data_IF_987538367039
#
_entry.id   IF_987538367039
#
_cell.length_a   1.000
_cell.length_b   1.000
_cell.length_c   1.000
_cell.angle_alpha   90.00
_cell.angle_beta   90.00
_cell.angle_gamma   90.00
#
_symmetry.space_group_name_H-M   'P 1'
#
loop_
_entity.id
_entity.type
_entity.pdbx_description
1 polymer ?
#
# COMPACT_ATOMS: atom_id res chain seq x y z
N UNK A 1 14.40 -8.44 23.42
CA UNK A 1 14.70 -10.14 23.24
C UNK A 1 14.09 -11.43 24.12
N UNK A 2 12.45 -11.68 23.52
CA UNK A 2 11.85 -12.60 24.37
C UNK A 2 12.58 -13.69 24.60
N UNK A 3 12.59 -13.96 25.55
CA UNK A 3 12.61 -15.86 25.76
C UNK A 3 11.22 -16.01 25.89
N UNK A 4 11.35 -17.09 24.31
CA UNK A 4 10.68 -17.89 24.02
C UNK A 4 10.95 -19.22 24.95
N UNK A 5 9.27 -19.48 25.88
CA UNK A 5 10.10 -20.32 26.76
C UNK A 5 9.43 -22.00 25.31
N UNK A 6 10.89 -22.51 25.46
CA UNK A 6 10.98 -24.26 24.36
C UNK A 6 10.30 -25.08 25.03
N UNK A 7 9.66 -24.95 25.22
CA UNK A 7 8.45 -26.36 25.88
C UNK A 7 7.18 -25.90 25.59
N UNK A 8 6.57 -24.68 25.83
CA UNK A 8 5.18 -24.17 25.50
C UNK A 8 4.56 -24.60 24.78
N UNK A 9 3.90 -25.48 24.52
CA UNK A 9 2.22 -25.90 23.60
C UNK A 9 1.51 -25.07 23.33
N UNK A 10 1.66 -24.87 21.51
CA UNK A 10 1.33 -23.92 21.30
C UNK A 10 -0.39 -24.40 20.91
N UNK A 11 -1.53 -23.08 20.17
CA UNK A 11 -2.27 -23.46 19.93
C UNK A 11 -3.02 -24.30 19.13
N UNK A 12 -1.72 -24.81 18.58
CA UNK A 12 -1.56 -25.40 16.90
C UNK A 12 -1.65 -26.83 17.39
N UNK A 13 -0.67 -27.54 18.72
CA UNK A 13 -0.83 -28.33 19.16
C UNK A 13 -1.82 -29.03 19.71
N UNK A 14 -3.00 -27.81 20.41
CA UNK A 14 -4.18 -28.83 20.58
C UNK A 14 -5.21 -28.34 19.75
N UNK A 15 -5.40 -27.66 18.84
CA UNK A 15 -6.36 -27.62 17.63
C UNK A 15 -6.87 -28.15 17.50
N UNK A 16 -6.90 -29.58 17.41
CA UNK A 16 -7.76 -30.80 17.50
C UNK A 16 -8.68 -30.69 18.89
N UNK A 17 -8.50 -30.55 19.59
CA UNK A 17 -8.97 -30.59 20.85
C UNK A 17 -9.85 -29.71 21.30
N UNK A 18 -9.23 -28.05 20.59
CA UNK A 18 -9.92 -27.15 20.71
C UNK A 18 -11.67 -27.43 19.76
N UNK A 19 -11.36 -27.29 18.58
CA UNK A 19 -12.08 -27.98 17.38
C UNK A 19 -13.36 -28.99 18.07
N UNK A 20 -13.08 -29.84 18.80
CA UNK A 20 -13.86 -30.88 19.59
C UNK A 20 -15.03 -29.96 20.76
N UNK A 21 -14.74 -28.74 21.07
CA UNK A 21 -15.53 -28.41 21.98
C UNK A 21 -15.34 -29.12 23.36
N UNK A 22 -14.23 -29.21 23.68
CA UNK A 22 -14.66 -29.96 24.98
C UNK A 22 -14.18 -29.09 26.52
N UNK A 23 -14.51 -28.06 26.17
CA UNK A 23 -14.17 -26.92 27.38
C UNK A 23 -14.79 -25.83 26.37
N UNK A 24 -15.47 -24.80 27.51
CA UNK A 24 -16.38 -24.01 26.99
C UNK A 24 -16.13 -22.95 27.82
N UNK A 25 -15.87 -21.70 27.52
CA UNK A 25 -15.61 -20.35 28.51
C UNK A 25 -16.95 -19.28 27.58
N UNK A 26 -17.76 -19.18 28.70
CA UNK A 26 -19.07 -18.59 28.58
C UNK A 26 -19.25 -17.45 28.78
N UNK A 27 -17.61 -16.64 29.19
CA UNK A 27 -17.33 -15.29 29.72
C UNK A 27 -17.85 -15.12 31.42
N UNK A 28 -18.68 -16.03 32.02
CA UNK A 28 -18.62 -16.41 32.94
C UNK A 28 -17.36 -16.21 34.26
N UNK A 29 -17.59 -14.95 35.35
CA UNK A 29 -16.36 -15.00 36.25
C UNK A 29 -17.05 -15.38 37.60
N UNK A 30 -16.29 -15.65 38.78
CA UNK A 30 -16.64 -15.55 40.33
C UNK A 30 -16.93 -14.57 41.18
N UNK A 31 -17.18 -14.42 41.85
CA UNK A 31 -17.47 -13.53 42.68
C UNK A 31 -16.04 -12.69 43.06
N UNK A 32 -14.94 -12.95 42.37
CA UNK A 32 -13.70 -12.34 42.63
C UNK A 32 -12.85 -12.06 41.28
N UNK A 33 -14.00 -12.27 41.03
CA UNK A 33 -13.74 -11.63 39.13
C UNK A 33 -12.94 -12.92 38.20
N UNK A 34 -12.75 -13.82 38.64
CA UNK A 34 -11.60 -14.80 38.13
C UNK A 34 -12.46 -15.44 36.78
N UNK A 35 -12.21 -16.05 35.68
CA UNK A 35 -12.77 -16.62 34.74
C UNK A 35 -13.10 -18.40 35.12
N UNK A 36 -13.99 -18.62 34.60
CA UNK A 36 -14.78 -19.96 34.87
C UNK A 36 -14.61 -20.44 33.81
N UNK A 37 -14.22 -21.94 33.97
CA UNK A 37 -14.21 -22.55 32.38
C UNK A 37 -15.13 -23.69 32.76
N UNK A 38 -15.78 -24.20 32.06
CA UNK A 38 -16.65 -24.90 32.25
C UNK A 38 -16.58 -26.31 31.19
N UNK A 39 -16.95 -28.02 31.73
CA UNK A 39 -16.72 -28.84 30.75
C UNK A 39 -18.01 -29.64 31.09
N UNK A 40 -19.04 -29.39 29.99
CA UNK A 40 -19.96 -30.21 30.21
C UNK A 40 -20.31 -31.54 29.69
N UNK A 41 -21.09 -32.20 30.52
CA UNK A 41 -21.67 -33.54 30.28
C UNK A 41 -22.44 -33.38 28.49
N UNK A 42 -21.68 -34.26 28.51
CA UNK A 42 -22.02 -34.91 27.01
C UNK A 42 -22.93 -35.75 26.59
N UNK A 43 -24.27 -35.80 26.14
CA UNK A 43 -25.58 -36.61 25.76
C UNK A 43 -24.60 -37.59 25.17
N UNK A 44 -23.99 -37.66 24.29
CA UNK A 44 -23.79 -38.77 23.30
C UNK A 44 -22.34 -39.74 24.32
N UNK A 45 -22.67 -41.10 24.21
CA UNK A 45 -21.80 -41.69 25.24
C UNK A 45 -20.59 -41.68 24.74
N UNK A 46 -20.05 -41.33 23.94
CA UNK A 46 -18.25 -41.14 23.61
C UNK A 46 -17.64 -40.32 25.43
N UNK A 47 -16.71 -40.74 26.02
CA UNK A 47 -16.24 -40.38 27.78
C UNK A 47 -15.34 -39.22 27.05
N UNK A 48 -15.14 -38.25 27.51
CA UNK A 48 -14.05 -37.04 27.65
C UNK A 48 -12.99 -37.88 27.20
N UNK A 49 -12.21 -38.04 26.03
CA UNK A 49 -10.75 -38.64 26.16
C UNK A 49 -10.17 -37.86 27.34
N UNK A 50 -9.60 -38.25 28.44
CA UNK A 50 -8.63 -37.95 29.93
C UNK A 50 -7.54 -36.81 29.12
N UNK A 51 -7.02 -37.29 27.90
CA UNK A 51 -6.03 -37.12 27.64
C UNK A 51 -6.15 -35.42 27.07
N UNK A 52 -7.52 -35.33 26.61
CA UNK A 52 -7.89 -33.94 25.87
C UNK A 52 -7.96 -32.65 26.76
N UNK A 53 -8.57 -33.39 27.99
CA UNK A 53 -8.74 -32.76 29.08
C UNK A 53 -7.49 -32.29 29.40
N UNK A 54 -6.34 -33.34 29.77
CA UNK A 54 -4.96 -32.74 30.56
C UNK A 54 -4.49 -31.69 29.30
N UNK A 55 -4.44 -32.30 27.92
CA UNK A 55 -4.07 -31.25 27.23
C UNK A 55 -4.41 -29.75 27.09
N UNK A 56 -5.83 -29.13 27.20
CA UNK A 56 -6.49 -28.06 27.66
C UNK A 56 -5.37 -27.58 28.78
N UNK A 57 -5.16 -28.36 29.59
CA UNK A 57 -4.94 -28.11 30.78
C UNK A 57 -3.59 -27.11 31.00
N UNK A 58 -2.61 -28.05 30.58
CA UNK A 58 -1.31 -28.22 29.93
C UNK A 58 -1.27 -26.80 29.07
N UNK A 59 -1.74 -26.64 28.18
CA UNK A 59 -1.46 -25.57 27.39
C UNK A 59 -2.39 -24.46 27.89
N UNK A 60 -3.34 -24.04 29.01
CA UNK A 60 -3.56 -23.11 29.46
C UNK A 60 -2.75 -22.82 30.57
N UNK A 61 -1.96 -23.43 31.27
CA UNK A 61 -1.14 -23.77 32.67
C UNK A 61 -0.07 -23.16 31.80
N UNK A 62 0.47 -23.30 30.37
CA UNK A 62 1.81 -23.01 29.85
C UNK A 62 1.39 -21.22 29.51
N UNK A 63 0.29 -20.96 28.45
CA UNK A 63 0.15 -19.61 28.62
C UNK A 63 -0.34 -18.63 29.54
N UNK A 64 -0.36 -19.29 30.98
CA UNK A 64 -0.75 -18.85 32.33
C UNK A 64 0.61 -18.52 33.30
N UNK A 65 1.35 -19.37 33.03
CA UNK A 65 1.92 -20.25 34.15
C UNK A 65 2.91 -19.23 34.68
N UNK A 66 3.11 -17.85 34.09
CA UNK A 66 3.86 -16.67 35.11
C UNK A 66 2.86 -16.23 36.06
N UNK A 67 1.44 -16.22 36.27
CA UNK A 67 0.81 -15.19 37.07
C UNK A 67 -0.57 -16.08 37.61
N UNK A 68 -0.55 -16.98 37.78
CA UNK A 68 -1.82 -17.80 38.60
C UNK A 68 -1.42 -19.11 39.27
N UNK A 69 -1.91 -19.21 40.54
CA UNK A 69 -1.87 -20.59 41.19
C UNK A 69 -2.97 -21.17 41.45
N UNK A 70 -3.05 -22.59 40.70
CA UNK A 70 -4.44 -23.13 40.39
C UNK A 70 -4.90 -24.12 41.51
N UNK A 71 -6.19 -23.79 42.14
CA UNK A 71 -7.12 -24.86 43.64
C UNK A 71 -8.15 -25.31 43.18
N UNK A 72 -8.06 -26.70 43.05
CA UNK A 72 -9.12 -27.62 42.82
C UNK A 72 -9.94 -28.25 43.76
N UNK A 73 -11.31 -27.67 44.04
CA UNK A 73 -12.27 -27.74 44.96
C UNK A 73 -13.28 -28.03 44.03
N UNK A 74 -13.85 -29.79 44.27
CA UNK A 74 -15.16 -30.54 44.06
C UNK A 74 -16.36 -29.55 44.83
N UNK A 75 -17.57 -28.85 43.87
CA UNK A 75 -18.71 -28.44 44.40
C UNK A 75 -19.41 -28.96 44.20
N UNK A 76 -20.77 -29.60 44.79
CA UNK A 76 -22.24 -29.81 44.31
C UNK A 76 -22.65 -28.75 43.23
N UNK A 77 -23.55 -28.50 42.31
CA UNK A 77 -24.27 -27.89 41.53
C UNK A 77 -24.81 -26.88 42.50
N UNK A 78 -25.74 -27.23 43.31
CA UNK A 78 -26.40 -26.06 44.20
C UNK A 78 -25.49 -25.11 45.51
N UNK A 79 -24.30 -25.96 45.35
CA UNK A 79 -23.28 -24.96 46.18
C UNK A 79 -22.54 -24.19 45.28
N UNK A 80 -23.42 -24.08 43.98
CA UNK A 80 -22.26 -22.99 42.76
C UNK A 80 -22.66 -21.62 42.99
N UNK A 81 -24.12 -21.33 43.28
CA UNK A 81 -24.61 -20.79 43.62
C UNK A 81 -23.66 -19.55 45.05
N UNK A 82 -23.01 -20.00 45.40
CA UNK A 82 -22.08 -19.64 46.91
C UNK A 82 -21.56 -18.70 45.95
N UNK A 83 -20.58 -18.99 44.63
CA UNK A 83 -19.04 -18.72 44.38
C UNK A 83 -19.26 -18.11 43.61
N UNK A 84 -20.68 -17.93 42.72
CA UNK A 84 -20.81 -17.24 41.62
C UNK A 84 -22.30 -16.29 41.55
N UNK A 85 -22.31 -15.69 40.71
CA UNK A 85 -23.69 -14.91 40.60
C UNK A 85 -24.38 -15.92 40.05
N UNK A 86 -25.45 -16.11 39.85
CA UNK A 86 -26.62 -16.48 39.81
C UNK A 86 -26.63 -15.59 38.10
N UNK A 87 -26.65 -14.30 38.06
CA UNK A 87 -26.78 -13.61 36.54
C UNK A 87 -25.47 -13.84 35.94
N UNK A 88 -24.48 -14.75 36.36
CA UNK A 88 -22.93 -15.09 35.50
C UNK A 88 -23.27 -16.32 35.59
N UNK A 89 -24.41 -17.31 35.64
CA UNK A 89 -24.49 -18.47 35.70
C UNK A 89 -25.32 -19.11 34.20
N UNK A 90 -25.12 -19.90 33.39
CA UNK A 90 -25.42 -20.12 32.53
C UNK A 90 -26.77 -20.97 32.55
N UNK A 91 -28.23 -21.31 31.97
CA UNK A 91 -29.64 -21.63 32.84
C UNK A 91 -29.44 -23.18 32.97
N UNK A 92 -28.61 -23.54 32.27
CA UNK A 92 -28.54 -25.07 33.05
C UNK A 92 -27.63 -25.12 34.41
N UNK A 93 -26.60 -24.50 34.69
CA UNK A 93 -26.83 -24.34 36.07
C UNK A 93 -27.47 -23.66 37.28
N UNK A 94 -28.30 -23.36 36.44
CA UNK A 94 -29.87 -22.87 37.43
C UNK A 94 -29.16 -21.13 37.70
N UNK A 95 -29.01 -20.50 36.58
CA UNK A 95 -28.31 -19.03 36.56
C UNK A 95 -29.21 -18.18 35.95
N UNK A 96 -29.18 -16.81 35.06
CA UNK A 96 -30.06 -16.57 34.30
C UNK A 96 -28.93 -16.16 32.89
N UNK A 97 -27.67 -16.33 33.08
CA UNK A 97 -26.92 -15.80 31.81
C UNK A 97 -27.70 -16.70 30.84
N UNK A 98 -27.73 -15.47 29.37
CA UNK A 98 -28.06 -16.10 28.47
C UNK A 98 -26.80 -16.50 27.32
N UNK A 99 -26.81 -17.71 27.64
CA UNK A 99 -25.72 -18.13 26.53
C UNK A 99 -25.97 -19.27 25.29
N UNK A 100 -26.03 -18.80 23.87
CA UNK A 100 -26.24 -19.59 22.70
C UNK A 100 -24.76 -20.01 22.28
N UNK A 101 -24.85 -21.35 22.11
CA UNK A 101 -23.39 -22.51 21.56
C UNK A 101 -23.61 -22.12 19.90
N UNK A 102 -24.58 -22.01 19.26
CA UNK A 102 -24.82 -22.08 17.87
C UNK A 102 -25.20 -20.77 17.03
N UNK A 103 -25.40 -19.71 17.57
CA UNK A 103 -25.11 -17.96 17.38
C UNK A 103 -23.52 -17.70 18.13
N UNK A 104 -22.83 -17.41 16.71
CA UNK A 104 -21.56 -16.86 17.76
C UNK A 104 -21.59 -16.18 18.59
N UNK A 105 -21.72 -16.26 19.66
CA UNK A 105 -21.45 -15.19 20.90
C UNK A 105 -20.28 -14.03 20.93
N UNK A 106 -19.96 -13.88 20.11
CA UNK A 106 -19.25 -12.39 19.92
C UNK A 106 -20.05 -11.17 21.30
N UNK A 107 -21.14 -11.48 21.17
CA UNK A 107 -22.13 -10.59 21.92
C UNK A 107 -21.85 -10.58 23.90
N UNK A 108 -21.68 -12.05 23.98
CA UNK A 108 -22.04 -12.05 25.67
C UNK A 108 -20.37 -12.51 26.32
N UNK A 109 -19.48 -12.34 25.50
CA UNK A 109 -18.11 -12.75 26.22
C UNK A 109 -17.53 -11.49 26.51
N UNK A 110 -16.88 -10.84 27.47
CA UNK A 110 -16.38 -9.36 27.57
C UNK A 110 -14.90 -9.75 27.06
N UNK A 111 -14.66 -10.86 27.43
CA UNK A 111 -13.05 -10.96 26.84
C UNK A 111 -12.72 -10.98 25.73
N UNK A 112 -13.50 -11.66 25.04
CA UNK A 112 -13.55 -11.89 23.68
C UNK A 112 -13.86 -10.34 22.44
N UNK A 113 -14.90 -10.00 23.43
CA UNK A 113 -15.55 -8.38 22.90
C UNK A 113 -14.57 -7.33 22.95
N UNK A 114 -13.42 -7.65 24.01
CA UNK A 114 -12.04 -6.76 24.11
C UNK A 114 -11.10 -6.93 23.35
N UNK A 115 -11.20 -8.28 22.93
CA UNK A 115 -10.28 -8.83 21.76
C UNK A 115 -10.41 -8.99 20.86
N UNK A 116 -11.66 -8.63 20.30
CA UNK A 116 -12.02 -8.39 18.95
C UNK A 116 -11.47 -6.78 18.06
N UNK A 117 -11.72 -5.77 18.87
CA UNK A 117 -10.80 -4.83 17.95
C UNK A 117 -9.41 -5.00 17.77
N UNK A 118 -9.25 -6.00 19.02
CA UNK A 118 -6.84 -5.82 18.75
C UNK A 118 -7.54 -6.81 17.30
N UNK A 119 -7.67 -8.11 17.29
CA UNK A 119 -7.53 -9.22 16.65
C UNK A 119 -8.04 -8.27 14.84
N UNK A 120 -9.18 -7.71 14.74
CA UNK A 120 -9.43 -6.64 13.53
C UNK A 120 -8.17 -6.02 13.22
N UNK A 121 -7.41 -5.36 14.03
CA UNK A 121 -6.89 -4.12 13.93
C UNK A 121 -5.44 -4.84 12.94
N UNK A 122 -5.38 -6.26 13.87
CA UNK A 122 -4.14 -7.08 13.47
C UNK A 122 -4.15 -7.70 12.03
N UNK A 123 -5.43 -7.90 11.96
CA UNK A 123 -6.00 -8.73 10.28
C UNK A 123 -5.71 -7.81 9.36
N UNK A 124 -6.30 -6.37 9.02
CA UNK A 124 -6.08 -5.31 8.70
C UNK A 124 -4.39 -4.93 8.49
N UNK A 125 -3.99 -4.68 9.35
CA UNK A 125 -2.33 -4.61 9.59
C UNK A 125 -1.61 -5.65 8.63
N UNK A 126 -2.27 -7.18 8.87
CA UNK A 126 -1.46 -8.06 7.83
C UNK A 126 -2.16 -8.05 6.45
N UNK A 127 -3.32 -7.58 6.05
CA UNK A 127 -3.95 -7.08 4.98
C UNK A 127 -2.84 -5.99 4.07
N UNK A 128 -2.92 -4.98 5.10
CA UNK A 128 -2.19 -3.62 4.46
C UNK A 128 -0.43 -3.98 4.25
N UNK A 129 0.32 -5.08 4.44
CA UNK A 129 1.63 -5.30 4.71
C UNK A 129 1.37 -6.52 3.85
N UNK A 130 0.43 -7.26 3.57
CA UNK A 130 0.67 -8.10 2.34
C UNK A 130 0.56 -7.46 0.86
N UNK A 131 -0.35 -6.24 1.17
CA UNK A 131 -0.68 -5.69 -0.44
C UNK A 131 0.73 -4.97 -0.51
N UNK A 132 1.47 -4.33 0.28
CA UNK A 132 2.59 -3.15 0.29
C UNK A 132 3.65 -4.33 0.15
N UNK A 133 3.77 -5.37 0.43
CA UNK A 133 4.80 -6.67 -0.24
C UNK A 133 4.53 -7.05 -1.51
N UNK A 134 3.26 -6.74 -1.97
CA UNK A 134 2.99 -7.37 -3.39
C UNK A 134 3.27 -5.99 -4.24
N UNK A 135 2.94 -4.85 -4.14
CA UNK A 135 3.21 -3.67 -4.78
C UNK A 135 4.79 -3.04 -4.66
N UNK A 136 5.31 -4.22 -3.55
CA UNK A 136 6.65 -3.61 -3.82
C UNK A 136 7.32 -5.02 -5.06
N UNK A 137 6.94 -6.17 -4.59
CA UNK A 137 7.14 -7.18 -5.53
C UNK A 137 7.34 -6.67 -7.49
N UNK A 138 6.38 -6.14 -7.35
CA UNK A 138 5.98 -6.11 -8.59
C UNK A 138 6.32 -4.65 -8.96
N UNK A 139 6.96 -3.92 -9.01
CA UNK A 139 7.84 -2.95 -8.72
C UNK A 139 9.38 -3.52 -9.14
N UNK A 140 9.49 -4.29 -8.12
CA UNK A 140 10.95 -4.78 -8.53
C UNK A 140 10.75 -5.65 -9.63
N UNK A 141 9.62 -6.24 -9.96
CA UNK A 141 9.93 -7.17 -11.04
C UNK A 141 10.08 -6.28 -12.54
N UNK A 142 9.27 -5.58 -12.81
CA UNK A 142 9.00 -4.54 -13.39
C UNK A 142 10.35 -4.05 -14.09
N UNK A 143 11.50 -3.62 -13.03
CA UNK A 143 12.91 -2.99 -12.92
C UNK A 143 13.50 -4.52 -13.31
N UNK A 144 13.42 -5.47 -13.33
CA UNK A 144 14.05 -6.42 -13.45
C UNK A 144 13.77 -6.79 -15.00
N UNK A 145 12.62 -6.89 -15.53
CA UNK A 145 11.81 -6.96 -16.43
C UNK A 145 13.03 -5.77 -17.66
N UNK A 146 13.17 -4.61 -17.71
CA UNK A 146 13.48 -3.13 -17.77
C UNK A 146 15.23 -3.63 -18.25
N UNK A 147 15.65 -4.02 -16.97
CA UNK A 147 17.46 -4.49 -16.68
C UNK A 147 17.33 -5.52 -17.88
N UNK A 148 16.43 -6.88 -18.24
CA UNK A 148 16.48 -7.97 -19.16
C UNK A 148 16.58 -7.29 -20.39
N UNK A 149 15.48 -6.41 -20.75
CA UNK A 149 15.04 -6.11 -22.30
C UNK A 149 16.72 -5.19 -22.59
N UNK A 150 17.38 -4.31 -21.50
CA UNK A 150 18.34 -3.50 -22.05
C UNK A 150 19.02 -3.98 -22.42
N UNK A 151 19.74 -5.63 -21.60
CA UNK A 151 20.35 -6.35 -21.77
C UNK A 151 20.64 -6.93 -23.60
N UNK A 152 19.45 -7.15 -23.10
CA UNK A 152 19.51 -8.36 -24.63
C UNK A 152 19.35 -7.27 -26.05
N UNK A 153 18.70 -5.60 -25.91
CA UNK A 153 19.26 -4.74 -26.51
C UNK A 153 20.79 -4.28 -26.77
N UNK A 154 21.65 -4.75 -25.61
CA UNK A 154 22.98 -4.50 -25.65
C UNK A 154 23.69 -5.72 -26.55
N UNK A 155 23.03 -6.92 -25.79
CA UNK A 155 23.93 -8.05 -26.74
C UNK A 155 23.37 -7.98 -28.03
N UNK A 156 22.18 -7.71 -28.80
CA UNK A 156 21.80 -7.53 -30.33
C UNK A 156 22.41 -6.39 -30.87
N UNK A 157 22.62 -5.24 -30.50
CA UNK A 157 23.63 -4.25 -30.46
C UNK A 157 25.48 -4.95 -30.63
N UNK A 158 25.66 -5.48 -30.29
CA UNK A 158 26.74 -5.95 -29.94
C UNK A 158 27.04 -6.95 -31.28
N UNK A 159 26.01 -8.10 -31.31
CA UNK A 159 26.49 -8.66 -32.56
C UNK A 159 25.70 -8.03 -33.78
N UNK A 160 25.02 -6.53 -33.78
CA UNK A 160 25.41 -5.91 -34.97
C UNK A 160 27.07 -5.37 -35.05
N UNK A 161 27.52 -5.08 -34.28
CA UNK A 161 28.87 -4.39 -34.22
C UNK A 161 29.93 -5.09 -35.05
N UNK A 162 29.72 -6.71 -34.65
CA UNK A 162 30.28 -7.39 -35.02
C UNK A 162 30.34 -8.33 -36.46
N UNK A 163 29.07 -8.24 -36.97
CA UNK A 163 28.17 -8.34 -38.00
C UNK A 163 29.17 -7.46 -39.03
N UNK A 164 29.25 -5.80 -38.97
CA UNK A 164 29.42 -4.63 -39.26
C UNK A 164 31.20 -4.74 -39.74
N UNK A 165 31.93 -5.38 -38.46
CA UNK A 165 33.60 -5.43 -38.32
C UNK A 165 33.46 -6.55 -39.34
N UNK A 166 33.30 -7.88 -39.30
CA UNK A 166 33.78 -9.05 -40.10
C UNK A 166 33.34 -8.33 -41.62
N UNK A 167 31.75 -7.91 -42.25
CA UNK A 167 31.64 -7.88 -43.15
C UNK A 167 32.11 -6.53 -44.00
N UNK A 168 32.62 -5.40 -43.37
CA UNK A 168 33.96 -4.74 -43.63
C UNK A 168 34.79 -4.82 -44.08
N UNK A 169 35.51 -6.29 -43.48
CA UNK A 169 36.78 -6.72 -43.37
C UNK A 169 36.53 -7.65 -44.91
N UNK A 170 35.57 -8.08 -45.20
CA UNK A 170 35.43 -8.99 -46.33
C UNK A 170 34.96 -8.08 -47.46
N UNK A 171 34.22 -7.06 -47.51
CA UNK A 171 34.24 -6.15 -48.26
C UNK A 171 35.34 -5.16 -48.66
N UNK A 172 36.03 -4.85 -47.51
CA UNK A 172 37.47 -4.91 -48.11
C UNK A 172 38.79 -5.41 -49.00
N UNK A 173 38.90 -6.90 -48.57
CA UNK A 173 39.00 -7.81 -49.47
C UNK A 173 38.78 -8.28 -50.31
N UNK A 174 37.16 -8.18 -50.96
CA UNK A 174 36.50 -8.34 -51.96
C UNK A 174 36.47 -7.12 -53.13
N UNK A 175 37.00 -5.68 -52.62
CA UNK A 175 36.80 -4.89 -52.93
C UNK A 175 37.30 -4.62 -54.58
N UNK A 176 38.42 -5.09 -54.82
CA UNK A 176 39.11 -5.38 -56.04
C UNK A 176 38.92 -6.48 -57.01
N UNK A 177 37.86 -7.41 -56.56
CA UNK A 177 36.99 -8.63 -57.34
C UNK A 177 36.33 -8.19 -58.31
N UNK A 178 36.71 -8.10 -59.77
CA UNK A 178 35.68 -7.46 -60.97
C UNK A 178 35.17 -8.63 -61.85
N UNK A 179 35.38 -10.10 -61.41
CA UNK A 179 35.11 -11.39 -61.88
C UNK A 179 35.69 -11.18 -63.32
N UNK A 180 35.71 -12.50 -63.82
CA UNK A 180 36.90 -13.60 -65.14
C UNK A 180 35.68 -13.37 -66.13
N UNK A 181 34.40 -13.38 -65.45
CA UNK A 181 33.41 -13.86 -66.67
C UNK A 181 32.25 -13.11 -66.56
N UNK A 182 31.19 -12.66 -67.35
CA UNK A 182 30.10 -12.07 -67.43
C UNK A 182 29.46 -12.82 -65.99
N UNK A 183 29.39 -14.39 -66.02
CA UNK A 183 28.83 -15.30 -65.00
C UNK A 183 28.92 -14.71 -63.32
N UNK A 184 30.38 -14.82 -63.41
CA UNK A 184 31.32 -14.50 -62.25
C UNK A 184 30.87 -12.53 -61.68
N UNK A 185 31.18 -12.10 -62.69
CA UNK A 185 30.68 -10.56 -62.19
C UNK A 185 29.35 -10.44 -62.14
N UNK A 186 27.99 -11.52 -62.53
CA UNK A 186 27.06 -11.10 -61.97
C UNK A 186 26.60 -11.83 -60.90
N UNK A 187 27.30 -12.67 -60.09
CA UNK A 187 27.16 -13.24 -58.83
C UNK A 187 27.88 -12.16 -57.99
N UNK A 188 28.99 -11.46 -58.45
CA UNK A 188 29.10 -10.70 -57.35
C UNK A 188 28.38 -9.69 -57.26
N UNK A 189 27.46 -9.12 -58.83
CA UNK A 189 26.38 -8.28 -58.05
C UNK A 189 25.62 -8.33 -57.41
N UNK A 190 24.74 -9.35 -57.35
CA UNK A 190 24.16 -10.21 -57.06
C UNK A 190 24.47 -10.20 -55.53
N UNK A 191 25.17 -10.57 -54.84
CA UNK A 191 25.98 -10.23 -53.34
C UNK A 191 26.19 -9.14 -52.89
N UNK A 192 26.58 -8.23 -53.70
CA UNK A 192 26.80 -6.69 -53.38
C UNK A 192 25.54 -5.94 -52.86
N UNK A 193 24.20 -6.59 -53.93
CA UNK A 193 22.82 -5.75 -53.61
C UNK A 193 22.48 -6.51 -52.48
N UNK A 194 22.42 -7.66 -52.46
CA UNK A 194 22.41 -8.21 -50.87
C UNK A 194 22.73 -7.84 -50.06
N UNK A 195 24.04 -7.63 -49.89
CA UNK A 195 24.78 -6.84 -49.06
C UNK A 195 23.81 -5.60 -48.62
N UNK A 196 24.12 -4.57 -49.77
CA UNK A 196 23.34 -3.25 -49.70
C UNK A 196 21.85 -3.09 -48.93
N UNK A 197 21.21 -4.29 -49.16
CA UNK A 197 19.90 -4.21 -48.47
C UNK A 197 19.92 -4.16 -47.12
N UNK A 198 20.72 -4.79 -46.90
CA UNK A 198 20.93 -5.50 -45.24
C UNK A 198 21.09 -4.22 -44.59
N UNK A 199 22.18 -3.61 -45.07
CA UNK A 199 23.00 -2.37 -43.96
C UNK A 199 21.71 -1.51 -44.69
N UNK A 200 20.85 -1.48 -45.35
CA UNK A 200 19.68 -0.12 -45.27
C UNK A 200 18.87 -0.74 -44.33
N UNK A 201 18.56 -1.87 -43.63
CA UNK A 201 17.81 -2.25 -42.65
C UNK A 201 18.40 -1.69 -41.42
N UNK A 202 19.63 -1.82 -41.44
CA UNK A 202 20.09 -1.49 -40.17
C UNK A 202 20.53 0.39 -39.79
N UNK A 203 20.38 1.07 -40.84
CA UNK A 203 20.56 2.47 -40.77
C UNK A 203 18.94 2.89 -40.53
N UNK A 204 18.10 2.08 -41.16
CA UNK A 204 16.89 2.55 -40.68
C UNK A 204 16.58 2.47 -38.99
N UNK A 205 16.88 1.35 -38.39
CA UNK A 205 16.92 1.41 -36.91
C UNK A 205 17.84 2.18 -36.17
N UNK A 206 19.16 2.43 -36.65
CA UNK A 206 19.85 3.62 -36.38
C UNK A 206 18.73 4.82 -35.85
N UNK A 207 18.23 5.42 -37.23
CA UNK A 207 17.83 6.30 -37.18
C UNK A 207 16.13 6.71 -36.39
N UNK A 208 15.70 5.59 -36.44
CA UNK A 208 14.85 5.46 -35.38
C UNK A 208 15.04 5.46 -33.83
N UNK A 209 15.81 4.65 -33.56
CA UNK A 209 16.91 5.12 -32.54
C UNK A 209 17.05 6.82 -31.65
N UNK A 210 17.66 7.15 -33.03
CA UNK A 210 18.12 9.00 -32.61
C UNK A 210 16.66 9.19 -32.21
N UNK A 211 16.18 9.37 -33.09
CA UNK A 211 14.47 9.95 -32.97
C UNK A 211 14.04 9.92 -31.77
N UNK A 212 13.83 8.69 -31.17
CA UNK A 212 13.25 8.54 -30.19
C UNK A 212 14.62 9.26 -28.99
N UNK A 213 15.54 8.90 -29.49
CA UNK A 213 16.48 9.69 -27.85
C UNK A 213 16.25 11.34 -28.03
N UNK A 214 16.49 11.92 -29.64
CA UNK A 214 16.35 13.14 -29.39
C UNK A 214 14.33 13.98 -28.60
N UNK A 215 13.83 12.93 -28.96
CA UNK A 215 12.37 13.03 -28.37
C UNK A 215 11.94 12.81 -26.90
N UNK A 216 12.93 12.17 -26.49
CA UNK A 216 13.22 12.19 -25.30
C UNK A 216 14.05 13.29 -24.18
N UNK A 217 15.55 13.06 -24.75
CA UNK A 217 15.77 14.64 -24.25
C UNK A 217 15.03 15.71 -24.46
N UNK A 218 14.22 16.27 -25.30
CA UNK A 218 13.15 17.39 -25.32
C UNK A 218 12.34 17.38 -24.19
N UNK A 219 11.56 16.23 -24.25
CA UNK A 219 10.64 16.13 -23.25
C UNK A 219 11.29 16.08 -21.75
N UNK A 220 12.75 15.54 -21.16
CA UNK A 220 13.60 15.73 -20.34
C UNK A 220 13.76 17.34 -20.08
N UNK A 221 14.14 17.86 -20.96
CA UNK A 221 14.29 19.54 -20.86
C UNK A 221 13.07 20.20 -20.20
N UNK A 222 11.95 19.87 -21.11
CA UNK A 222 10.86 20.79 -20.60
C UNK A 222 10.52 20.14 -19.69
N UNK A 223 10.74 18.80 -18.52
CA UNK A 223 10.03 18.58 -17.55
C UNK A 223 11.51 19.53 -16.70
N UNK A 224 12.51 19.67 -16.44
CA UNK A 224 13.81 19.95 -15.95
C UNK A 224 12.97 21.55 -15.89
N UNK A 225 12.47 22.29 -16.73
CA UNK A 225 12.45 23.89 -17.03
C UNK A 225 10.72 23.86 -15.80
N UNK A 226 10.19 23.04 -16.42
CA UNK A 226 8.79 23.31 -15.30
C UNK A 226 9.16 22.82 -13.64
N UNK A 227 9.94 22.08 -13.31
CA UNK A 227 10.64 21.58 -12.06
C UNK A 227 11.20 23.09 -11.74
N UNK A 228 12.34 23.52 -12.08
CA UNK A 228 12.53 25.26 -11.94
C UNK A 228 11.80 25.54 -11.83
N UNK A 229 10.93 26.42 -12.25
CA UNK A 229 9.70 26.98 -12.26
C UNK A 229 8.94 26.75 -11.23
N UNK A 230 8.79 25.33 -10.73
CA UNK A 230 8.13 25.04 -9.90
C UNK A 230 8.58 25.61 -8.37
N UNK A 231 10.39 25.21 -8.40
CA UNK A 231 10.90 25.69 -7.20
C UNK A 231 11.32 27.02 -6.86
N UNK A 232 11.06 27.87 -8.19
CA UNK A 232 11.16 29.29 -8.05
C UNK A 232 9.93 30.15 -7.42
N UNK A 233 8.90 29.76 -7.75
CA UNK A 233 7.11 29.94 -7.34
C UNK A 233 7.50 28.96 -5.50
N UNK A 234 7.98 28.07 -5.03
CA UNK A 234 7.54 27.69 -4.20
C UNK A 234 8.74 28.57 -2.88
N UNK A 235 10.09 29.21 -3.44
CA UNK A 235 10.44 30.10 -3.11
C UNK A 235 10.45 31.87 -2.88
N UNK A 236 9.73 32.09 -4.03
CA UNK A 236 8.70 33.60 -3.47
C UNK A 236 7.37 33.25 -2.62
N UNK A 237 6.91 32.10 -2.63
CA UNK A 237 5.50 31.97 -1.70
C UNK A 237 6.34 31.94 -0.49
N UNK A 238 7.28 31.02 0.14
CA UNK A 238 7.70 30.67 1.28
C UNK A 238 8.41 32.16 1.73
N UNK A 239 9.00 33.26 1.06
CA UNK A 239 9.49 34.68 1.39
C UNK A 239 8.34 35.25 1.37
N UNK A 240 7.00 35.42 0.41
CA UNK A 240 6.03 36.15 1.11
C UNK A 240 5.24 35.89 2.27
N UNK A 241 5.35 34.36 2.33
CA UNK A 241 4.60 33.97 3.94
C UNK A 241 5.52 34.39 5.20
N UNK A 242 6.73 34.65 4.87
CA UNK A 242 7.67 34.37 6.08
C UNK A 242 7.50 36.28 5.96
N UNK A 243 7.71 36.83 5.06
CA UNK A 243 7.72 38.50 5.31
C UNK A 243 6.12 39.12 5.76
N UNK A 244 5.14 38.33 5.07
CA UNK A 244 3.29 38.76 5.89
C UNK A 244 4.17 38.55 7.32
N UNK A 245 3.74 37.38 7.28
CA UNK A 245 3.81 37.24 8.87
C UNK A 245 4.22 38.04 9.61
N UNK A 246 5.88 38.31 9.69
CA UNK A 246 6.62 39.30 10.30
C UNK A 246 5.93 40.93 10.75
N UNK A 247 5.75 41.34 9.20
CA UNK A 247 4.81 42.34 8.82
C UNK A 247 3.66 42.43 9.98
N UNK A 248 2.75 41.75 9.37
CA UNK A 248 1.57 41.75 10.66
C UNK A 248 1.47 41.86 11.74
N UNK A 249 2.82 41.01 12.55
CA UNK A 249 3.06 40.76 13.61
C UNK A 249 3.41 41.98 14.41
N UNK A 250 4.02 42.61 14.13
CA UNK A 250 5.37 43.60 14.43
C UNK A 250 4.00 44.92 13.92
N UNK A 251 3.40 44.53 12.93
CA UNK A 251 2.46 45.92 12.55
C UNK A 251 1.26 46.10 13.83
N UNK A 252 0.89 45.01 14.48
CA UNK A 252 0.23 44.61 15.25
C UNK A 252 0.25 45.42 16.63
N UNK A 253 1.80 44.75 17.01
CA UNK A 253 2.35 44.94 18.25
C UNK A 253 2.33 46.73 18.29
N UNK A 254 3.14 46.90 17.43
CA UNK A 254 2.82 48.67 16.77
C UNK A 254 2.01 49.41 17.15
N UNK A 255 0.79 48.46 16.85
CA UNK A 255 -0.84 49.37 16.81
C UNK A 255 -1.29 49.37 18.02
N UNK A 256 -0.95 47.99 18.82
CA UNK A 256 -1.84 48.02 20.49
C UNK A 256 -0.21 48.61 21.35
N UNK A 257 0.60 48.91 21.02
CA UNK A 257 1.39 50.10 21.89
C UNK A 257 1.15 51.45 21.87
N UNK A 258 0.55 51.61 20.50
CA UNK A 258 0.53 53.35 20.46
C UNK A 258 -1.27 53.36 20.67
N UNK A 259 -2.38 52.33 21.07
CA UNK A 259 -3.23 52.71 21.60
C UNK A 259 -3.46 52.72 23.07
N UNK A 260 -2.40 51.78 23.75
CA UNK A 260 -1.97 52.41 25.07
C UNK A 260 -1.46 53.74 25.34
N UNK A 261 -0.61 54.28 24.60
CA UNK A 261 0.16 55.49 24.50
C UNK A 261 -0.47 56.86 24.69
N UNK A 262 -1.76 56.97 23.79
CA UNK A 262 -2.26 58.17 24.05
C UNK A 262 -4.14 57.85 23.63
N UNK A 263 -4.77 57.03 24.25
CA UNK A 263 -6.01 56.96 24.42
C UNK A 263 -6.66 57.15 22.77
N UNK A 264 -8.27 56.88 23.45
CA UNK A 264 -9.19 57.29 21.69
C UNK A 264 -8.47 58.01 20.63
N UNK A 265 -7.78 59.53 21.16
CA UNK A 265 -7.73 60.72 20.43
C UNK A 265 -6.55 59.85 18.82
N UNK A 266 -5.70 58.69 19.21
CA UNK A 266 -4.78 58.37 18.41
C UNK A 266 -5.58 57.52 16.97
N UNK A 267 -7.17 56.87 17.06
CA UNK A 267 -7.45 56.57 16.02
C UNK A 267 -7.74 57.73 15.15
N UNK A 268 -7.46 59.07 14.76
CA UNK A 268 -7.27 60.37 13.74
C UNK A 268 -6.03 60.32 13.30
N UNK A 269 -4.78 59.48 14.12
CA UNK A 269 -3.46 59.87 13.67
C UNK A 269 -2.77 59.03 12.19
N UNK A 270 -2.51 59.67 11.10
CA UNK A 270 -2.40 59.26 9.98
C UNK A 270 -1.31 58.19 9.78
N UNK A 271 -0.15 58.35 10.62
CA UNK A 271 1.09 56.89 11.01
C UNK A 271 -0.24 55.42 11.49
N UNK A 272 -0.62 55.69 12.40
CA UNK A 272 -1.89 54.85 12.55
C UNK A 272 -2.51 54.38 11.57
N UNK A 273 -3.82 55.04 11.19
CA UNK A 273 -4.73 54.11 10.04
C UNK A 273 -3.53 53.88 9.19
N UNK A 274 -2.39 54.14 8.51
CA UNK A 274 -1.39 53.41 7.60
C UNK A 274 -0.61 52.26 8.21
N UNK A 275 -0.44 52.62 9.20
CA UNK A 275 -0.32 50.47 9.42
C UNK A 275 -1.10 49.79 9.64
N UNK A 276 -2.80 50.13 9.97
CA UNK A 276 -3.97 49.62 10.12
C UNK A 276 -4.43 49.00 8.67
N UNK A 277 -3.93 50.01 7.93
CA UNK A 277 -4.36 50.02 6.02
C UNK A 277 -3.42 49.14 5.39
N UNK A 278 -2.22 48.83 5.85
CA UNK A 278 -0.92 47.95 5.56
C UNK A 278 -1.30 46.86 6.29
N UNK A 279 -1.47 46.42 6.88
CA UNK A 279 -2.25 45.35 8.03
C UNK A 279 -2.97 44.23 7.16
N UNK A 280 -4.34 45.39 6.72
CA UNK A 280 -5.35 44.44 5.95
C UNK A 280 -5.00 44.63 4.48
N UNK A 281 -4.13 45.18 3.83
CA UNK A 281 -3.72 44.56 2.76
C UNK A 281 -2.70 43.64 2.24
N UNK A 282 -2.04 43.47 3.55
CA UNK A 282 -1.83 41.94 3.36
C UNK A 282 -2.25 41.23 3.81
N UNK A 283 -3.43 41.05 4.60
CA UNK A 283 -3.81 40.31 5.03
C UNK A 283 -5.43 39.69 3.77
N UNK A 284 -6.20 40.85 3.24
CA UNK A 284 -6.11 40.75 1.93
C UNK A 284 -5.51 39.65 0.73
N UNK A 285 -4.26 40.44 0.63
CA UNK A 285 -3.65 39.25 -0.23
C UNK A 285 -3.25 38.11 -0.02
N UNK A 286 -3.33 37.86 1.62
CA UNK A 286 -2.98 36.13 1.87
C UNK A 286 -4.12 35.26 1.17
N UNK A 287 -5.70 35.95 1.78
CA UNK A 287 -6.99 35.55 1.30
C UNK A 287 -7.17 34.98 -0.12
N UNK A 288 -6.88 35.92 -0.84
CA UNK A 288 -6.64 36.14 -2.27
C UNK A 288 -5.91 35.27 -2.69
N UNK A 289 -4.44 35.04 -2.51
CA UNK A 289 -3.32 34.31 -2.99
C UNK A 289 -4.07 32.50 -2.37
N UNK A 290 -4.45 32.37 -1.30
CA UNK A 290 -5.12 31.00 -0.67
C UNK A 290 -6.01 30.84 -1.55
N UNK A 291 -7.42 31.44 -2.38
CA UNK A 291 -8.53 31.45 -2.86
C UNK A 291 -7.59 30.69 -3.88
N UNK A 292 -7.26 31.67 -4.39
CA UNK A 292 -6.49 31.08 -6.11
C UNK A 292 -5.55 29.63 -6.35
N UNK A 293 -4.99 29.68 -5.12
CA UNK A 293 -4.51 28.24 -4.78
C UNK A 293 -5.57 27.24 -4.75
N UNK A 294 -6.46 27.19 -4.07
CA UNK A 294 -7.45 26.11 -3.72
C UNK A 294 -8.16 26.05 -4.91
N UNK A 295 -9.04 27.19 -5.91
CA UNK A 295 -9.47 26.77 -7.04
C UNK A 295 -8.52 26.11 -8.37
N UNK A 296 -7.46 26.49 -8.39
CA UNK A 296 -6.26 25.47 -9.05
C UNK A 296 -6.07 24.50 -8.62
N UNK A 297 -6.11 23.77 -7.27
CA UNK A 297 -5.73 22.76 -6.89
C UNK A 297 -7.32 21.74 -7.00
N UNK A 298 -8.18 22.59 -6.98
CA UNK A 298 -9.43 21.68 -7.61
C UNK A 298 -9.51 21.32 -8.81
N UNK A 299 -8.90 22.38 -9.33
CA UNK A 299 -9.04 22.11 -11.46
C UNK A 299 -8.10 21.12 -11.67
N UNK A 300 -6.40 21.41 -10.77
CA UNK A 300 -5.85 20.42 -11.15
C UNK A 300 -6.55 18.88 -10.58
N UNK A 301 -6.72 18.74 -9.43
CA UNK A 301 -7.29 17.51 -9.15
C UNK A 301 -8.83 16.70 -10.08
N UNK A 302 -9.63 17.72 -10.75
CA UNK A 302 -10.19 17.10 -11.74
C UNK A 302 -9.62 17.19 -13.09
N UNK A 303 -8.69 17.57 -13.94
CA UNK A 303 -8.18 17.11 -14.31
C UNK A 303 -7.05 15.44 -14.37
N UNK A 304 -6.63 15.57 -13.12
CA UNK A 304 -5.86 14.20 -13.07
C UNK A 304 -6.80 13.10 -13.05
N UNK A 305 -8.06 13.00 -12.10
CA UNK A 305 -8.93 12.70 -12.53
C UNK A 305 -10.06 11.98 -14.17
N UNK A 306 -9.84 12.89 -14.77
CA UNK A 306 -10.43 12.87 -16.11
C UNK A 306 -8.64 11.83 -16.88
N UNK A 307 -7.63 12.33 -16.74
CA UNK A 307 -6.27 11.67 -17.42
C UNK A 307 -6.97 9.82 -16.67
N UNK A 308 -6.77 9.77 -15.72
CA UNK A 308 -6.93 8.55 -15.11
C UNK A 308 -7.80 7.70 -15.48
N UNK A 309 -9.00 8.41 -15.99
CA UNK A 309 -10.51 7.69 -16.25
C UNK A 309 -10.19 7.76 -17.97
N UNK A 310 -9.57 8.43 -18.56
CA UNK A 310 -9.05 8.19 -20.16
C UNK A 310 -8.14 6.93 -20.13
N UNK A 311 -7.27 6.87 -19.18
CA UNK A 311 -5.84 5.43 -18.97
C UNK A 311 -6.70 4.43 -18.95
N UNK A 312 -7.62 4.43 -17.81
CA UNK A 312 -8.39 3.24 -17.75
C UNK A 312 -9.26 2.44 -18.65
N UNK A 313 -9.83 3.71 -19.19
CA UNK A 313 -10.98 3.13 -20.28
C UNK A 313 -10.12 2.54 -21.54
N UNK A 314 -9.03 3.54 -21.80
CA UNK A 314 -8.42 2.62 -22.62
C UNK A 314 -7.58 1.32 -22.62
N UNK A 315 -6.94 1.06 -21.31
CA UNK A 315 -6.84 -0.25 -20.93
C UNK A 315 -7.95 -1.42 -20.94
N UNK A 316 -9.27 -1.01 -20.61
CA UNK A 316 -10.36 -1.83 -20.99
C UNK A 316 -10.58 -1.92 -22.38
N UNK A 317 -10.55 -0.98 -23.24
CA UNK A 317 -10.90 -1.17 -24.50
C UNK A 317 -9.46 -2.31 -25.08
N UNK A 318 -8.35 -2.08 -24.59
CA UNK A 318 -7.13 -2.65 -25.11
C UNK A 318 -7.01 -4.31 -24.85
N UNK A 319 -8.07 -4.59 -23.61
CA UNK A 319 -8.20 -5.69 -22.78
C UNK A 319 -9.12 -6.38 -23.41
N UNK A 320 -10.54 -6.20 -23.79
CA UNK A 320 -11.41 -6.24 -24.63
C UNK A 320 -11.02 -6.52 -25.99
N UNK A 321 -10.35 -5.64 -26.72
CA UNK A 321 -9.71 -5.89 -27.94
C UNK A 321 -9.28 -7.47 -27.99
N UNK A 322 -8.27 -7.69 -27.07
CA UNK A 322 -7.32 -8.66 -26.73
C UNK A 322 -7.95 -9.71 -26.86
N UNK A 323 -8.82 -9.92 -25.83
CA UNK A 323 -9.48 -11.21 -24.51
C UNK A 323 -11.07 -11.04 -25.21
N UNK A 324 -11.37 -10.31 -25.90
CA UNK A 324 -12.92 -10.38 -25.62
C UNK A 324 -13.53 -11.38 -26.75
N UNK A 325 -13.14 -11.61 -28.24
CA UNK A 325 -13.38 -12.89 -28.82
C UNK A 325 -13.34 -13.55 -28.19
N UNK A 326 -12.22 -14.22 -27.80
CA UNK A 326 -12.13 -15.57 -26.83
C UNK A 326 -12.69 -15.76 -26.00
N UNK A 327 -13.23 -14.55 -25.13
CA UNK A 327 -14.05 -14.86 -23.98
C UNK A 327 -15.83 -15.10 -24.86
N UNK A 328 -15.79 -14.71 -25.96
CA UNK A 328 -17.38 -14.31 -26.74
C UNK A 328 -17.18 -15.80 -26.94
N UNK A 329 -16.23 -16.66 -27.97
CA UNK A 329 -16.01 -18.14 -28.03
C UNK A 329 -16.38 -19.24 -27.33
N UNK A 330 -15.76 -18.74 -26.26
CA UNK A 330 -15.84 -19.47 -24.97
C UNK A 330 -17.22 -19.92 -24.02
N UNK A 331 -17.85 -18.64 -24.40
CA UNK A 331 -19.48 -18.34 -23.51
C UNK A 331 -20.61 -18.53 -25.04
N UNK A 332 -20.09 -19.14 -26.05
CA UNK A 332 -21.27 -19.73 -26.85
C UNK A 332 -22.50 -20.21 -26.80
N UNK A 333 -22.40 -21.28 -25.38
CA UNK A 333 -23.36 -21.88 -24.76
C UNK A 333 -24.59 -21.10 -24.53
N UNK A 334 -25.88 -20.79 -25.42
CA UNK A 334 -26.76 -20.80 -25.15
C UNK A 334 -27.25 -22.07 -24.00
N UNK A 335 -27.79 -21.98 -22.73
CA UNK A 335 -28.08 -23.03 -21.96
C UNK A 335 -29.04 -24.20 -22.39
#
# INVERSE_FOLDING_TARGET
MEEFHEGCRKAEDILHVLRDRVAQLPGTRDRKGRPVIVFPARESSSPINPDHIRNILLYLHAVTAGKYKFEVQMISVDGLMRYIDPAQLTRDLGGTLFYDHDDGAATTNPDLAAALPHLAALVESLRSSKEDLFIQWETRRQKLDHCYQLKLFEQDAEKMFEWVRVHFALLAQRFLEIGDSEQSTSLLIADQREFANNASVCNYGKVQIESVAMRLEEEWRRFKHALEQRTRLLDQALSFHRKSHLAVGEGRSLTQLLKALGGDVIGQNNSYKHVVDVIQQITRAHKEMHAQWQERKIRLHSRLALIAFETDTQRVLQWLEQHGDAYLNKNTAIG
#
